data_IF_932420169399
#
_entry.id   IF_932420169399
#
_cell.length_a   1.000
_cell.length_b   1.000
_cell.length_c   1.000
_cell.angle_alpha   90.00
_cell.angle_beta   90.00
_cell.angle_gamma   90.00
#
_symmetry.space_group_name_H-M   'P 1'
#
loop_
_entity.id
_entity.type
_entity.pdbx_description
1 polymer ?
#
# COMPACT_ATOMS: atom_id res chain seq x y z
N UNK A 1 29.61 -39.41 -2.18
CA UNK A 1 28.95 -39.07 -3.09
C UNK A 1 27.88 -38.80 -3.55
N UNK A 2 26.67 -38.63 -3.05
CA UNK A 2 25.39 -38.97 -3.46
C UNK A 2 25.02 -37.21 -4.78
N UNK A 3 24.94 -36.69 -5.63
CA UNK A 3 23.97 -35.72 -6.27
C UNK A 3 22.98 -36.58 -6.06
N UNK A 4 21.89 -36.28 -5.94
CA UNK A 4 20.42 -35.48 -6.65
C UNK A 4 19.47 -35.10 -5.79
N UNK A 5 18.51 -34.51 -6.46
CA UNK A 5 17.30 -33.70 -5.84
C UNK A 5 16.98 -33.14 -4.16
N UNK A 6 17.43 -31.49 -4.56
CA UNK A 6 17.04 -30.93 -3.88
C UNK A 6 16.77 -29.71 -4.58
N UNK A 7 15.80 -29.84 -5.74
CA UNK A 7 14.79 -28.68 -6.75
C UNK A 7 13.96 -28.17 -5.53
N UNK A 8 13.69 -27.69 -4.71
CA UNK A 8 12.78 -26.77 -3.92
C UNK A 8 12.66 -25.27 -4.91
N UNK A 9 12.34 -25.85 -5.85
CA UNK A 9 11.40 -24.84 -6.58
C UNK A 9 10.55 -24.38 -5.46
N UNK A 10 10.90 -23.13 -4.94
CA UNK A 10 9.96 -22.71 -3.64
C UNK A 10 9.93 -21.32 -3.53
N UNK A 11 9.32 -20.68 -4.83
CA UNK A 11 8.57 -19.28 -4.61
C UNK A 11 9.42 -18.04 -4.92
N UNK A 12 9.05 -17.48 -6.02
CA UNK A 12 9.21 -16.17 -6.26
C UNK A 12 10.27 -15.47 -6.05
N UNK A 13 11.59 -15.03 -7.05
CA UNK A 13 12.03 -14.23 -6.74
C UNK A 13 11.09 -12.58 -6.68
N UNK A 14 11.45 -12.04 -5.90
CA UNK A 14 11.44 -11.10 -5.23
C UNK A 14 11.13 -9.95 -6.64
N UNK A 15 9.66 -9.65 -6.45
CA UNK A 15 8.95 -8.63 -6.89
C UNK A 15 9.13 -7.36 -6.24
N UNK A 16 10.20 -7.01 -6.29
CA UNK A 16 10.73 -5.54 -5.34
C UNK A 16 10.35 -4.50 -6.31
N UNK A 17 9.16 -4.25 -6.50
CA UNK A 17 9.04 -3.04 -7.30
C UNK A 17 10.17 -1.84 -6.71
N UNK A 18 10.15 -0.80 -7.80
CA UNK A 18 11.36 -0.17 -7.55
C UNK A 18 10.54 0.94 -6.25
N UNK A 19 11.44 1.24 -4.97
CA UNK A 19 11.06 1.86 -3.83
C UNK A 19 10.30 3.43 -4.18
N UNK A 20 10.18 3.63 -5.38
CA UNK A 20 9.53 4.57 -5.85
C UNK A 20 7.88 4.20 -6.39
N UNK A 21 7.81 2.77 -6.63
CA UNK A 21 6.48 2.08 -7.16
C UNK A 21 5.63 2.02 -5.54
N UNK A 22 6.45 2.19 -4.69
CA UNK A 22 5.92 1.43 -3.54
C UNK A 22 5.57 2.58 -2.54
N UNK A 23 6.26 4.15 -2.61
CA UNK A 23 5.75 5.47 -2.29
C UNK A 23 5.08 5.81 -2.99
N UNK A 24 4.88 5.27 -4.71
CA UNK A 24 3.32 5.70 -5.26
C UNK A 24 1.84 5.32 -5.08
N UNK A 25 2.23 3.77 -4.69
CA UNK A 25 0.82 2.57 -4.44
C UNK A 25 0.56 3.18 -2.94
N UNK A 26 1.38 3.91 -2.16
CA UNK A 26 0.89 3.81 -0.97
C UNK A 26 0.43 5.08 -0.70
N UNK A 27 0.69 6.00 -1.39
CA UNK A 27 -0.04 7.81 -1.45
C UNK A 27 -1.36 7.94 -2.18
N UNK A 28 -1.51 6.46 -2.97
CA UNK A 28 -2.93 6.27 -4.00
C UNK A 28 -3.90 5.58 -2.95
N UNK A 29 -2.96 4.87 -2.18
CA UNK A 29 -3.78 3.71 -1.72
C UNK A 29 -4.36 5.11 -0.09
N UNK A 30 -3.65 5.77 0.51
CA UNK A 30 -3.72 6.49 1.20
C UNK A 30 -5.00 7.86 0.79
N UNK A 31 -4.98 8.16 -0.04
CA UNK A 31 -5.73 8.86 -0.74
C UNK A 31 -6.97 8.25 -0.64
N UNK A 32 -7.33 7.24 -1.82
CA UNK A 32 -9.04 6.28 -1.62
C UNK A 32 -9.33 6.16 -0.44
N UNK A 33 -8.28 5.76 0.57
CA UNK A 33 -9.08 5.38 1.86
C UNK A 33 -9.59 6.94 2.82
N UNK A 34 -8.97 7.90 2.11
CA UNK A 34 -9.47 9.15 2.86
C UNK A 34 -10.72 9.56 2.28
N UNK A 35 -10.53 9.41 0.80
CA UNK A 35 -11.97 9.49 -0.18
C UNK A 35 -13.01 9.01 0.47
N UNK A 36 -12.64 7.97 0.54
CA UNK A 36 -13.67 7.11 0.86
C UNK A 36 -14.46 6.95 2.21
N UNK A 37 -13.80 7.44 3.41
CA UNK A 37 -13.62 7.83 4.46
C UNK A 37 -14.99 9.78 4.74
N UNK A 38 -14.52 10.16 4.14
CA UNK A 38 -15.12 11.68 3.72
C UNK A 38 -16.05 11.08 3.26
N UNK A 39 -16.60 10.19 1.97
CA UNK A 39 -17.88 10.52 1.73
C UNK A 39 -18.81 9.50 2.63
N UNK A 40 -18.05 8.77 3.52
CA UNK A 40 -19.14 7.86 4.41
C UNK A 40 -19.87 6.97 3.66
N UNK A 41 -18.51 5.69 2.70
CA UNK A 41 -18.44 4.60 2.07
C UNK A 41 -18.98 3.61 3.42
N UNK A 42 -19.58 2.96 3.29
CA UNK A 42 -20.13 1.69 3.95
C UNK A 42 -19.21 0.25 3.69
N UNK A 43 -17.82 0.65 3.33
CA UNK A 43 -16.56 -0.09 2.82
C UNK A 43 -15.55 -0.04 3.89
N UNK A 44 -14.96 -1.35 4.37
CA UNK A 44 -13.33 -0.93 5.18
C UNK A 44 -12.50 -0.68 4.47
N UNK A 45 -11.65 -0.09 5.34
CA UNK A 45 -10.21 0.11 4.79
C UNK A 45 -9.64 -1.11 4.04
N UNK A 46 -10.07 -2.46 3.93
CA UNK A 46 -9.11 -3.73 3.83
C UNK A 46 -9.78 -3.41 2.05
N UNK A 47 -11.14 -3.76 2.49
CA UNK A 47 -11.91 -3.84 0.43
C UNK A 47 -11.37 -2.71 0.06
N UNK A 48 -11.19 -1.17 0.24
CA UNK A 48 -11.02 -0.41 -0.25
C UNK A 48 -9.93 -0.29 -1.12
N UNK A 49 -8.49 -0.84 -0.20
CA UNK A 49 -7.18 -1.98 -0.91
C UNK A 49 -7.35 -2.71 -1.93
N UNK A 50 -8.28 -3.43 -0.90
CA UNK A 50 -8.04 -4.83 -1.85
C UNK A 50 -8.71 -4.47 -3.20
N UNK A 51 -9.87 -3.60 -3.76
CA UNK A 51 -10.39 -2.96 -4.41
C UNK A 51 -9.26 -2.38 -5.52
N UNK A 52 -8.27 -1.41 -4.72
CA UNK A 52 -7.97 -0.48 -5.45
C UNK A 52 -6.56 -1.44 -6.49
N UNK A 53 -6.16 -2.49 -5.52
CA UNK A 53 -4.59 -3.44 -6.10
C UNK A 53 -4.87 -4.37 -7.43
N UNK A 54 -6.70 -4.42 -7.35
CA UNK A 54 -6.74 -5.11 -8.37
C UNK A 54 -6.97 -4.34 -9.51
N UNK A 55 -7.02 -3.12 -9.76
CA UNK A 55 -6.88 -2.29 -10.81
C UNK A 55 -5.60 -1.41 -11.19
N UNK A 56 -4.85 -1.65 -10.69
CA UNK A 56 -3.42 -1.93 -10.83
C UNK A 56 -2.77 -2.93 -11.87
N UNK A 57 -1.97 -2.93 -12.63
CA UNK A 57 -1.49 -2.71 -14.25
C UNK A 57 -0.72 -4.56 -13.30
N UNK A 58 -0.94 -5.78 -13.50
CA UNK A 58 -0.65 -7.22 -13.40
C UNK A 58 0.88 -7.27 -12.45
N UNK A 59 1.53 -6.21 -13.08
CA UNK A 59 3.36 -6.33 -12.65
C UNK A 59 3.12 -5.51 -11.10
N UNK A 60 2.42 -4.69 -10.78
CA UNK A 60 2.65 -3.52 -9.83
C UNK A 60 1.46 -4.24 -8.63
N UNK A 61 0.71 -5.63 -8.82
CA UNK A 61 -0.60 -5.94 -8.10
C UNK A 61 0.13 -6.53 -6.77
N UNK A 62 1.17 -7.45 -6.87
CA UNK A 62 2.13 -7.67 -6.17
C UNK A 62 2.41 -7.02 -4.65
N UNK A 63 3.15 -5.74 -5.83
CA UNK A 63 3.60 -4.70 -5.30
C UNK A 63 2.68 -3.64 -3.73
N UNK A 64 1.57 -3.84 -5.09
CA UNK A 64 0.25 -2.87 -3.79
C UNK A 64 -0.44 -4.11 -2.91
N UNK A 65 -0.50 -5.33 -2.83
CA UNK A 65 -1.17 -5.86 -1.61
C UNK A 65 0.11 -6.33 -0.50
N UNK A 66 1.05 -6.28 -0.94
CA UNK A 66 2.22 -5.97 0.02
C UNK A 66 2.01 -4.54 0.67
N UNK A 67 2.33 -3.37 0.12
CA UNK A 67 1.79 -2.15 0.69
C UNK A 67 0.75 -2.22 1.57
N UNK A 68 -0.50 -2.31 0.81
CA UNK A 68 -1.45 -2.60 1.53
C UNK A 68 -1.53 -3.40 2.68
N UNK A 69 -0.83 -3.99 2.88
CA UNK A 69 -0.54 -5.06 4.01
C UNK A 69 -0.06 -4.30 5.43
N UNK A 70 1.27 -3.50 4.54
CA UNK A 70 2.22 -3.00 5.33
C UNK A 70 1.23 -1.49 6.35
N UNK A 71 0.06 -0.93 5.45
CA UNK A 71 -0.53 -0.10 5.71
C UNK A 71 -1.36 -0.85 6.70
N UNK A 72 -2.24 -1.32 6.35
CA UNK A 72 -3.14 -2.36 7.41
C UNK A 72 -2.65 -2.28 8.49
N UNK A 73 -0.99 -2.61 8.78
CA UNK A 73 -0.54 -3.30 10.07
C UNK A 73 0.08 -1.94 10.90
N UNK A 74 0.19 -1.08 10.46
CA UNK A 74 0.46 0.56 10.86
C UNK A 74 -0.67 1.47 11.03
N UNK A 75 -1.09 1.01 12.41
CA UNK A 75 -2.10 1.92 13.33
C UNK A 75 -2.47 3.10 12.94
N UNK A 76 -1.10 3.73 13.29
CA UNK A 76 -1.18 5.05 13.17
C UNK A 76 -0.82 5.75 12.20
N UNK A 77 -0.94 5.41 11.00
CA UNK A 77 -0.71 5.87 9.67
C UNK A 77 -2.19 5.93 9.35
N UNK A 78 -2.83 4.57 9.87
CA UNK A 78 -4.67 4.42 9.03
C UNK A 78 -5.14 5.30 9.77
N UNK A 79 -4.39 5.64 11.40
CA UNK A 79 -5.13 6.10 11.70
C UNK A 79 -5.60 7.66 11.53
N UNK A 80 -4.29 8.33 11.22
CA UNK A 80 -4.57 9.79 10.34
C UNK A 80 -4.92 9.64 9.30
N UNK A 81 -4.65 8.75 8.33
CA UNK A 81 -5.51 8.95 6.94
C UNK A 81 -7.04 8.98 7.44
N UNK A 82 -7.54 7.87 7.64
CA UNK A 82 -8.91 8.11 8.25
C UNK A 82 -9.82 9.04 9.03
N UNK A 83 -8.54 9.84 9.89
CA UNK A 83 -8.85 11.50 10.28
C UNK A 83 -9.17 12.20 9.52
N UNK A 84 -10.31 12.80 9.64
CA UNK A 84 -10.64 14.11 8.78
C UNK A 84 -10.41 15.12 9.04
N UNK A 85 -10.23 15.22 10.54
CA UNK A 85 -10.51 16.39 11.04
C UNK A 85 -8.95 17.79 10.88
N UNK A 86 -8.28 17.14 10.14
CA UNK A 86 -7.37 18.17 9.23
C UNK A 86 -6.93 18.14 7.93
N UNK A 87 -7.71 18.06 6.88
CA UNK A 87 -7.76 18.13 5.29
C UNK A 87 -5.80 18.77 4.95
N UNK A 88 -5.76 19.90 5.23
CA UNK A 88 -4.79 20.75 4.84
C UNK A 88 -3.39 20.32 5.25
N UNK A 89 -3.84 19.76 6.14
CA UNK A 89 -1.98 18.89 6.75
C UNK A 89 -1.84 17.37 5.83
N UNK A 90 -2.77 17.02 5.30
CA UNK A 90 -2.49 16.19 4.50
C UNK A 90 -1.71 16.08 2.97
N UNK A 91 -2.51 17.31 2.32
CA UNK A 91 -2.35 17.64 0.91
C UNK A 91 -0.77 18.27 1.26
N UNK A 92 -0.30 19.16 2.44
CA UNK A 92 1.01 19.51 2.57
C UNK A 92 2.00 18.13 2.72
N UNK A 93 1.54 17.17 3.27
CA UNK A 93 2.33 15.97 3.47
C UNK A 93 2.62 15.05 2.17
N UNK A 94 1.47 14.79 1.08
CA UNK A 94 1.27 14.60 0.28
C UNK A 94 2.53 14.96 -0.84
N UNK A 95 3.06 16.08 -0.61
CA UNK A 95 3.96 16.83 -1.42
C UNK A 95 5.54 16.49 -0.92
N UNK A 96 5.22 15.81 0.30
CA UNK A 96 6.86 15.25 1.31
C UNK A 96 7.25 14.02 0.78
N UNK A 97 6.23 13.20 0.52
CA UNK A 97 6.45 11.95 0.03
C UNK A 97 7.47 11.46 -0.79
N UNK A 98 8.21 12.22 -1.15
CA UNK A 98 9.65 11.72 -2.09
C UNK A 98 10.41 10.92 -1.88
N UNK A 99 10.49 11.34 -0.46
CA UNK A 99 11.94 10.67 0.40
C UNK A 99 12.12 9.64 1.86
N UNK A 100 10.51 9.81 2.37
CA UNK A 100 10.44 9.01 3.71
C UNK A 100 9.13 8.45 3.57
N UNK A 101 8.94 6.99 3.58
CA UNK A 101 7.81 6.17 3.95
C UNK A 101 7.36 6.84 5.29
N UNK A 102 7.34 7.80 5.50
CA UNK A 102 7.11 7.88 7.10
C UNK A 102 5.14 7.67 7.56
N UNK A 103 4.67 7.60 6.49
CA UNK A 103 2.97 7.65 6.39
C UNK A 103 3.06 6.09 5.45
N UNK A 104 3.69 4.99 5.05
CA UNK A 104 3.78 4.11 4.93
C UNK A 104 4.54 2.85 5.59
#
# INVERSE_FOLDING_TARGET
MNHQVVIIATLCLLCTGKPSEKCLICEDLAFILRYTAELKMKKTPEQVMEYKCKIYDFKLQATCKDVASQLAKNKKAMSHILNNDNKWEWINERSACKSNLKFC
#
